data_IF_261040851420
#
_entry.id   IF_261040851420
#
_cell.length_a   1.000
_cell.length_b   1.000
_cell.length_c   1.000
_cell.angle_alpha   90.00
_cell.angle_beta   90.00
_cell.angle_gamma   90.00
#
_symmetry.space_group_name_H-M   'P 1'
#
loop_
_entity.id
_entity.type
_entity.pdbx_description
1 polymer ?
#
# COMPACT_ATOMS: atom_id res chain seq x y z
N UNK A 1 -7.17 13.06 -26.96
CA UNK A 1 -6.08 12.01 -26.68
C UNK A 1 -5.63 11.81 -24.96
N UNK A 2 -5.30 13.42 -24.23
CA UNK A 2 -5.19 12.63 -23.27
C UNK A 2 -5.90 11.44 -22.21
N UNK A 3 -6.99 12.01 -22.13
CA UNK A 3 -8.34 11.09 -21.48
C UNK A 3 -8.26 10.15 -21.96
N UNK A 4 -7.82 9.43 -23.32
CA UNK A 4 -8.30 8.49 -23.73
C UNK A 4 -6.75 7.57 -23.58
N UNK A 5 -5.92 8.33 -23.38
CA UNK A 5 -4.20 7.05 -22.90
C UNK A 5 -4.77 6.67 -21.37
N UNK A 6 -5.09 7.77 -20.67
CA UNK A 6 -5.96 7.38 -19.10
C UNK A 6 -6.30 6.28 -18.86
N UNK A 7 -7.45 6.75 -19.86
CA UNK A 7 -8.52 5.16 -19.63
C UNK A 7 -7.81 4.05 -19.96
N UNK A 8 -6.77 3.91 -21.04
CA UNK A 8 -6.36 3.04 -21.92
C UNK A 8 -5.51 2.61 -20.73
N UNK A 9 -5.05 3.39 -19.65
CA UNK A 9 -4.01 2.94 -18.52
C UNK A 9 -4.07 2.28 -17.43
N UNK A 10 -5.81 3.02 -17.25
CA UNK A 10 -6.49 2.59 -16.06
C UNK A 10 -6.91 1.35 -16.99
N UNK A 11 -7.58 1.10 -17.68
CA UNK A 11 -8.13 -0.38 -18.04
C UNK A 11 -6.97 -1.48 -18.15
N UNK A 12 -5.98 -1.43 -18.40
CA UNK A 12 -4.98 -2.17 -18.52
C UNK A 12 -4.19 -2.39 -17.20
N UNK A 13 -4.14 -1.77 -16.33
CA UNK A 13 -4.62 -2.25 -14.84
C UNK A 13 -5.07 -2.73 -14.36
N UNK A 14 -6.12 -2.69 -14.67
CA UNK A 14 -8.14 -3.39 -14.05
C UNK A 14 -7.62 -4.49 -14.46
N UNK A 15 -7.27 -4.96 -15.81
CA UNK A 15 -6.96 -6.15 -16.48
C UNK A 15 -6.12 -7.22 -15.84
N UNK A 16 -5.00 -6.96 -15.07
CA UNK A 16 -3.80 -6.94 -14.93
C UNK A 16 -3.84 -7.38 -12.93
N UNK A 17 -4.66 -7.01 -12.70
CA UNK A 17 -4.91 -6.86 -11.14
C UNK A 17 -6.05 -7.19 -11.03
N UNK A 18 -7.19 -7.52 -11.26
CA UNK A 18 -8.33 -7.65 -11.09
C UNK A 18 -9.01 -6.59 -10.31
N UNK A 19 -9.06 -5.16 -10.54
CA UNK A 19 -9.36 -4.53 -9.78
C UNK A 19 -10.01 -3.37 -9.99
N UNK A 20 -11.08 -3.24 -9.39
CA UNK A 20 -12.11 -1.98 -9.71
C UNK A 20 -11.07 -0.69 -9.15
N UNK A 21 -11.50 -0.32 -10.73
CA UNK A 21 -10.75 1.59 -10.67
C UNK A 21 -11.68 2.55 -11.28
N UNK A 22 -13.20 1.85 -10.68
CA UNK A 22 -13.74 2.91 -11.54
C UNK A 22 -13.74 4.67 -10.87
N UNK A 23 -13.23 4.98 -10.01
CA UNK A 23 -13.04 6.07 -9.07
C UNK A 23 -12.07 6.77 -10.13
N UNK A 24 -11.07 6.05 -10.43
CA UNK A 24 -10.16 6.73 -11.78
C UNK A 24 -10.70 6.81 -12.66
N UNK A 25 -11.34 6.32 -13.51
CA UNK A 25 -12.39 6.90 -14.29
C UNK A 25 -13.05 7.71 -14.36
N UNK A 26 -14.25 7.89 -13.09
CA UNK A 26 -14.58 8.85 -12.86
C UNK A 26 -13.72 10.29 -12.48
N UNK A 27 -12.86 10.69 -12.00
CA UNK A 27 -11.90 11.32 -11.82
C UNK A 27 -10.88 11.57 -13.39
N UNK A 28 -10.77 11.33 -14.22
CA UNK A 28 -10.28 11.24 -15.45
C UNK A 28 -11.85 12.14 -16.18
N UNK A 29 -13.23 11.34 -16.46
CA UNK A 29 -14.08 12.01 -16.63
C UNK A 29 -14.44 13.13 -16.18
N UNK A 30 -14.58 13.71 -14.90
CA UNK A 30 -15.17 14.65 -14.16
C UNK A 30 -13.94 15.78 -14.22
N UNK A 31 -12.73 15.67 -13.99
CA UNK A 31 -11.26 16.52 -13.97
C UNK A 31 -10.48 15.87 -14.66
N UNK A 32 -10.02 15.86 -15.85
CA UNK A 32 -8.92 15.51 -17.07
C UNK A 32 -7.73 15.70 -15.92
N UNK A 33 -7.19 16.92 -15.40
CA UNK A 33 -6.26 17.17 -14.77
C UNK A 33 -5.88 16.40 -13.13
N UNK A 34 -7.02 16.55 -12.68
CA UNK A 34 -7.31 15.22 -11.28
C UNK A 34 -7.07 13.86 -11.68
N UNK A 35 -7.58 13.19 -12.98
CA UNK A 35 -7.17 11.79 -13.58
C UNK A 35 -5.60 12.30 -14.29
N UNK A 36 -5.65 13.26 -14.83
CA UNK A 36 -3.49 13.07 -14.69
C UNK A 36 -2.52 12.77 -13.63
N UNK A 37 -3.42 13.70 -12.48
CA UNK A 37 -2.09 13.43 -11.21
C UNK A 37 -2.39 12.10 -10.66
N UNK A 38 -3.42 11.81 -10.99
CA UNK A 38 -3.52 10.20 -9.78
C UNK A 38 -2.93 8.92 -11.14
N UNK A 39 -2.96 9.46 -12.56
CA UNK A 39 -1.87 8.52 -13.35
C UNK A 39 -0.83 8.75 -12.69
N UNK A 40 0.04 9.45 -12.35
CA UNK A 40 1.23 9.92 -11.47
C UNK A 40 1.76 9.16 -10.14
N UNK A 41 0.57 9.63 -9.75
CA UNK A 41 0.73 8.45 -8.22
C UNK A 41 1.90 7.37 -8.04
N UNK A 42 1.68 6.78 -9.22
CA UNK A 42 2.40 5.14 -9.26
C UNK A 42 4.07 5.43 -8.89
N UNK A 43 3.88 6.86 -9.36
CA UNK A 43 5.59 7.30 -9.46
C UNK A 43 6.41 7.66 -8.04
N UNK A 44 4.87 8.10 -7.01
CA UNK A 44 5.13 8.47 -5.49
C UNK A 44 5.01 6.77 -4.85
N UNK A 45 4.24 6.33 -5.38
CA UNK A 45 3.54 5.20 -4.19
C UNK A 45 4.46 3.99 -4.49
N UNK A 46 5.04 3.27 -5.90
CA UNK A 46 5.88 2.30 -5.83
C UNK A 46 7.49 2.54 -5.49
N UNK A 47 7.58 3.94 -4.95
CA UNK A 47 9.04 4.26 -4.88
C UNK A 47 9.75 3.47 -3.72
N UNK A 48 10.86 2.44 -3.92
CA UNK A 48 11.27 1.53 -3.37
C UNK A 48 12.73 1.75 -3.15
N UNK A 49 13.47 2.40 -4.47
CA UNK A 49 15.21 2.12 -4.00
C UNK A 49 15.51 0.98 -3.61
N UNK A 50 16.50 1.05 -2.92
CA UNK A 50 17.26 -0.22 -2.24
C UNK A 50 16.59 -1.27 -1.17
N UNK A 51 15.45 -0.67 -0.50
CA UNK A 51 14.56 -1.56 0.08
C UNK A 51 14.46 -2.86 0.01
N UNK A 52 15.10 -3.18 1.01
CA UNK A 52 14.53 -4.96 0.87
C UNK A 52 12.90 -5.15 0.73
N UNK A 53 12.40 -5.78 -0.01
CA UNK A 53 11.17 -6.24 -0.25
C UNK A 53 10.14 -6.24 1.28
N UNK A 54 10.94 -7.48 1.83
CA UNK A 54 9.79 -8.04 3.20
C UNK A 54 9.42 -6.16 4.11
N UNK A 55 10.83 -5.77 4.50
CA UNK A 55 10.58 -4.29 5.02
C UNK A 55 9.63 -3.32 4.14
N UNK A 56 9.79 -3.06 2.86
CA UNK A 56 9.20 -1.99 2.03
C UNK A 56 7.18 -2.48 2.03
N UNK A 57 7.43 -3.82 2.04
CA UNK A 57 5.63 -4.35 2.07
C UNK A 57 5.35 -4.19 3.30
N UNK A 58 5.96 -4.15 4.72
CA UNK A 58 5.57 -4.20 6.00
C UNK A 58 4.98 -2.34 6.30
N UNK A 59 6.11 -1.58 5.50
CA UNK A 59 5.51 0.00 5.83
C UNK A 59 4.19 -0.34 4.60
N UNK A 60 4.41 -0.44 3.29
CA UNK A 60 2.99 0.00 2.31
C UNK A 60 1.83 -1.01 2.88
N UNK A 61 1.88 -2.13 3.18
CA UNK A 61 0.90 -2.71 4.13
C UNK A 61 0.18 -2.20 5.37
N UNK A 62 0.92 -1.24 6.30
CA UNK A 62 0.89 -1.09 7.05
C UNK A 62 0.01 0.60 6.85
N UNK A 63 0.50 1.34 6.13
CA UNK A 63 0.08 2.41 5.25
C UNK A 63 -1.47 1.90 4.92
N UNK A 64 -1.62 0.90 3.90
CA UNK A 64 -2.54 0.31 3.04
C UNK A 64 -3.85 0.05 4.40
N UNK A 65 -3.42 -0.73 5.06
CA UNK A 65 -4.53 -0.95 5.90
C UNK A 65 -4.80 -0.12 6.97
N UNK A 66 -4.67 1.39 7.16
CA UNK A 66 -5.09 2.32 7.92
C UNK A 66 -6.00 3.28 6.70
N UNK A 67 -6.11 3.10 5.75
CA UNK A 67 -7.37 3.39 4.83
C UNK A 67 -8.23 2.35 4.72
N UNK A 68 -8.49 1.30 5.66
CA UNK A 68 -9.71 0.17 5.78
C UNK A 68 -10.46 0.18 4.43
N UNK A 69 -9.35 -0.45 3.18
CA UNK A 69 -10.00 -0.63 2.38
C UNK A 69 -9.34 -1.89 1.84
N UNK A 70 -10.26 -3.00 2.03
CA UNK A 70 -10.36 -4.19 1.27
C UNK A 70 -9.70 -4.65 0.28
N UNK A 71 -9.97 -3.82 -1.72
CA UNK A 71 -9.78 -3.56 -2.48
C UNK A 71 -8.14 -3.56 -2.96
N UNK A 72 -7.75 -2.17 -1.78
CA UNK A 72 -6.10 -1.70 -1.82
C UNK A 72 -4.93 -2.87 -1.21
N UNK A 73 -5.95 -3.10 0.25
CA UNK A 73 -4.78 -4.49 0.67
C UNK A 73 -4.93 -5.52 -0.30
N UNK A 74 -5.89 -6.19 -1.21
CA UNK A 74 -5.81 -6.87 -2.16
C UNK A 74 -4.51 -7.04 -3.04
N UNK A 75 -4.73 -5.79 -4.07
CA UNK A 75 -3.90 -5.49 -5.07
C UNK A 75 -2.02 -5.49 -4.46
N UNK A 76 -2.32 -5.14 -2.82
CA UNK A 76 -0.80 -4.67 -2.53
C UNK A 76 -0.46 -6.30 -2.21
N UNK A 77 -1.12 -6.81 -1.81
CA UNK A 77 -0.78 -8.70 -1.46
C UNK A 77 -0.87 -9.23 -3.11
N UNK A 78 -1.41 -8.97 -3.61
CA UNK A 78 -1.20 -9.46 -5.19
C UNK A 78 0.26 -8.90 -5.90
N UNK A 79 0.13 -7.61 -6.17
CA UNK A 79 1.85 -7.04 -6.08
C UNK A 79 3.18 -7.67 -5.47
N UNK A 80 2.75 -7.99 -4.17
CA UNK A 80 3.74 -8.49 -3.23
C UNK A 80 3.98 -10.30 -3.59
N UNK A 81 3.17 -10.77 -4.05
CA UNK A 81 3.10 -12.17 -4.65
C UNK A 81 3.53 -11.98 -5.73
N UNK A 82 3.28 -11.18 -6.47
CA UNK A 82 4.23 -11.03 -8.00
C UNK A 82 5.55 -11.14 -7.63
N UNK A 83 6.18 -10.30 -7.32
CA UNK A 83 7.15 -9.23 -6.99
C UNK A 83 8.03 -10.60 -6.06
N UNK A 84 7.83 -11.73 -5.86
CA UNK A 84 7.91 -13.17 -4.81
C UNK A 84 8.05 -12.98 -3.42
N UNK A 85 7.31 -11.97 -2.57
CA UNK A 85 7.11 -12.19 -1.16
C UNK A 85 6.25 -13.48 -1.17
N UNK A 86 6.75 -13.67 -0.03
CA UNK A 86 6.19 -15.12 -0.05
C UNK A 86 4.45 -14.70 1.23
N UNK A 87 3.71 -15.78 0.16
CA UNK A 87 2.44 -15.65 1.02
C UNK A 87 2.27 -15.65 2.72
N UNK A 88 3.05 -16.77 3.00
CA UNK A 88 3.35 -16.72 4.96
C UNK A 88 3.29 -15.20 4.77
N UNK A 89 4.19 -14.26 4.60
CA UNK A 89 4.66 -12.69 5.10
C UNK A 89 3.57 -12.17 4.77
N UNK A 90 2.77 -12.21 3.79
CA UNK A 90 1.70 -11.43 3.36
C UNK A 90 0.34 -11.66 4.04
N UNK A 91 0.04 -12.98 4.53
CA UNK A 91 -0.97 -13.53 5.78
C UNK A 91 -0.56 -12.53 7.11
N UNK A 92 0.70 -13.06 7.34
CA UNK A 92 1.11 -12.32 8.37
C UNK A 92 0.66 -10.62 8.05
N UNK A 93 1.43 -9.76 7.18
CA UNK A 93 0.62 -8.43 7.58
C UNK A 93 -0.75 -8.37 7.59
N UNK A 94 -1.41 -9.04 7.03
CA UNK A 94 -2.82 -8.53 6.79
C UNK A 94 -3.10 -8.82 7.83
N UNK A 95 -3.05 -10.38 9.30
CA UNK A 95 -3.76 -10.42 10.46
C UNK A 95 -3.10 -9.79 11.06
N UNK A 96 -1.78 -9.14 11.10
CA UNK A 96 -1.05 -8.01 12.00
C UNK A 96 -0.47 -8.65 12.80
N UNK A 97 -0.23 -9.70 12.93
CA UNK A 97 0.66 -10.91 12.78
C UNK A 97 2.46 -10.62 12.83
N UNK A 98 2.74 -9.60 13.88
CA UNK A 98 4.21 -9.25 13.45
C UNK A 98 5.21 -10.18 13.78
N UNK A 99 4.95 -10.63 14.85
CA UNK A 99 5.98 -12.07 15.14
C UNK A 99 6.14 -13.39 13.87
N UNK A 100 4.85 -13.38 13.38
CA UNK A 100 4.84 -14.20 11.82
C UNK A 100 5.36 -13.50 11.01
N UNK A 101 5.56 -12.53 10.55
CA UNK A 101 5.25 -11.81 9.36
C UNK A 101 7.32 -11.45 9.04
N UNK A 102 7.98 -11.81 10.32
CA UNK A 102 9.81 -11.94 10.28
C UNK A 102 9.80 -10.19 10.47
N UNK A 103 11.09 -10.51 11.15
CA UNK A 103 11.73 -9.08 11.36
C UNK A 103 11.73 -7.67 10.94
N UNK A 104 12.06 -8.23 9.70
CA UNK A 104 12.40 -7.12 8.55
C UNK A 104 10.71 -6.49 8.18
N UNK A 105 9.85 -7.22 8.05
CA UNK A 105 8.70 -6.63 7.69
C UNK A 105 7.88 -6.22 8.51
N UNK A 106 8.09 -6.64 9.99
CA UNK A 106 7.65 -5.95 11.10
C UNK A 106 8.16 -4.35 11.45
N UNK A 107 9.71 -4.22 11.13
CA UNK A 107 10.39 -3.37 11.49
C UNK A 107 9.84 -1.83 10.81
N UNK A 108 9.36 -2.16 9.25
CA UNK A 108 8.71 -1.52 8.12
C UNK A 108 7.29 -1.43 8.60
N UNK A 109 6.54 -2.31 8.89
CA UNK A 109 5.48 -2.18 9.54
C UNK A 109 5.08 -0.97 10.79
N UNK A 110 5.77 -1.37 11.94
CA UNK A 110 5.79 -0.32 12.90
C UNK A 110 6.34 0.55 12.72
N UNK A 111 7.23 1.10 11.73
CA UNK A 111 8.00 2.45 11.87
C UNK A 111 6.52 2.88 10.74
N UNK A 112 5.74 2.45 9.96
CA UNK A 112 4.89 3.17 9.55
C UNK A 112 3.56 3.81 10.29
N UNK A 113 3.41 2.43 11.15
CA UNK A 113 2.33 3.06 11.90
C UNK A 113 2.67 4.43 12.85
N UNK A 114 3.84 3.74 13.39
CA UNK A 114 4.24 4.74 14.62
C UNK A 114 4.36 6.06 13.79
N UNK A 115 5.51 6.29 12.52
CA UNK A 115 5.09 7.93 12.24
C UNK A 115 3.65 8.40 11.49
N UNK A 116 2.74 7.15 11.07
CA UNK A 116 1.35 7.73 10.93
C UNK A 116 0.69 8.07 12.29
N UNK A 117 0.86 7.77 13.28
CA UNK A 117 0.11 7.72 14.45
C UNK A 117 0.96 9.08 15.51
N UNK A 118 1.38 9.87 14.27
CA UNK A 118 2.70 10.74 15.23
C UNK A 118 3.38 10.35 16.31
N UNK A 119 3.70 8.84 16.41
CA UNK A 119 4.00 8.15 17.61
C UNK A 119 5.66 8.53 18.40
N UNK A 120 6.27 8.58 19.42
CA UNK A 120 7.79 8.99 19.93
C UNK A 120 8.85 8.12 19.38
N UNK A 121 7.82 6.51 19.52
CA UNK A 121 8.46 5.14 18.63
C UNK A 121 9.28 5.68 17.15
N UNK A 122 8.49 6.25 16.49
CA UNK A 122 8.82 6.90 15.41
C UNK A 122 10.38 6.86 14.85
N UNK A 123 10.97 7.74 16.06
CA UNK A 123 12.36 7.93 16.00
C UNK A 123 13.49 7.07 16.33
N UNK A 124 12.92 5.85 17.25
CA UNK A 124 14.05 5.07 17.49
C UNK A 124 14.08 3.87 15.96
N UNK A 125 13.17 3.79 15.62
CA UNK A 125 12.53 2.86 14.22
C UNK A 125 13.24 3.66 13.14
N UNK A 126 13.22 4.97 12.86
CA UNK A 126 13.87 5.42 11.75
C UNK A 126 15.44 5.36 12.13
N UNK A 127 15.76 5.54 13.39
CA UNK A 127 17.35 5.32 13.52
C UNK A 127 17.88 4.45 12.87
N UNK A 128 16.94 3.16 13.70
CA UNK A 128 17.41 1.77 13.11
C UNK A 128 17.43 0.92 11.73
N UNK A 129 16.17 1.59 11.33
CA UNK A 129 16.47 1.63 9.18
C UNK A 129 17.70 2.43 8.60
N UNK A 130 17.63 3.50 9.30
CA UNK A 130 18.82 4.26 8.46
C UNK A 130 20.02 3.52 9.06
N UNK A 131 20.56 2.98 10.31
CA UNK A 131 21.62 2.19 10.93
C UNK A 131 22.15 1.18 9.95
N UNK A 132 20.88 0.37 10.02
CA UNK A 132 20.96 -1.16 9.23
C UNK A 132 20.88 -1.20 7.61
N UNK A 133 19.91 -0.04 6.98
CA UNK A 133 19.41 -0.16 5.50
C UNK A 133 19.80 1.24 5.17
N UNK A 134 20.56 2.22 5.39
CA UNK A 134 20.66 3.57 4.81
C UNK A 134 19.58 4.29 4.67
N UNK A 135 20.01 5.56 4.23
CA UNK A 135 19.04 6.54 4.52
C UNK A 135 18.07 6.76 2.42
N UNK A 136 18.63 5.94 2.04
CA UNK A 136 17.85 5.36 0.61
C UNK A 136 16.83 4.76 0.66
N UNK A 137 17.27 3.83 1.82
CA UNK A 137 15.97 2.67 2.28
C UNK A 137 14.82 3.54 3.16
N UNK A 138 15.37 4.74 4.24
CA UNK A 138 14.72 5.12 4.62
C UNK A 138 13.59 6.09 4.05
N UNK A 139 13.83 6.40 3.12
CA UNK A 139 13.31 7.60 1.85
C UNK A 139 12.49 6.63 1.29
N UNK A 140 12.61 5.41 0.99
CA UNK A 140 11.67 4.67 0.04
C UNK A 140 10.60 4.07 1.16
N UNK A 141 10.79 4.16 2.52
CA UNK A 141 9.66 3.50 3.67
C UNK A 141 9.07 4.85 3.85
N UNK A 142 9.37 6.09 4.08
CA UNK A 142 8.61 7.77 3.95
C UNK A 142 7.74 7.43 2.83
N UNK A 143 8.01 7.09 1.55
CA UNK A 143 7.40 7.18 0.45
C UNK A 143 6.21 6.39 0.57
N UNK A 144 6.56 5.10 0.89
CA UNK A 144 5.50 3.68 1.12
C UNK A 144 4.57 4.01 2.21
N UNK A 145 5.09 4.77 3.35
CA UNK A 145 4.15 4.99 4.47
C UNK A 145 2.92 6.00 3.71
N UNK A 146 3.89 7.45 3.11
CA UNK A 146 2.65 8.91 2.95
C UNK A 146 2.01 8.43 1.68
N UNK A 147 2.15 7.99 0.95
CA UNK A 147 1.64 7.79 -0.37
C UNK A 147 0.96 6.28 -0.80
N UNK A 148 0.85 5.02 0.26
CA UNK A 148 0.23 4.09 -0.28
C UNK A 148 -1.49 3.98 0.48
N UNK A 149 -1.45 4.98 1.36
CA UNK A 149 -3.10 5.30 1.80
C UNK A 149 -3.59 6.52 0.93
N UNK A 150 -2.68 6.57 0.12
CA UNK A 150 -3.59 7.73 -1.20
C UNK A 150 -4.38 7.27 -1.53
N UNK A 151 -4.42 6.24 -2.43
CA UNK A 151 -5.37 5.31 -3.14
C UNK A 151 -6.75 5.13 -2.25
N UNK A 152 -6.71 4.31 -0.95
CA UNK A 152 -8.19 4.18 -0.35
C UNK A 152 -8.65 5.44 0.67
N UNK A 153 -7.66 6.08 0.53
CA UNK A 153 -8.49 7.74 1.25
C UNK A 153 -9.22 8.79 -0.09
N UNK A 154 -8.68 8.49 -1.45
CA UNK A 154 -8.98 8.99 -2.28
C UNK A 154 -10.53 8.19 -2.74
N UNK A 155 -10.66 7.05 -3.04
CA UNK A 155 -11.57 6.25 -2.79
C UNK A 155 -12.56 6.28 -2.01
N UNK A 156 -12.49 6.26 -1.13
CA UNK A 156 -13.60 7.22 -0.08
C UNK A 156 -14.18 8.06 0.00
N UNK A 157 -13.11 9.05 -0.06
CA UNK A 157 -13.39 10.59 -0.54
C UNK A 157 -14.39 10.91 -1.77
N UNK A 158 -14.00 10.17 -3.00
CA UNK A 158 -15.07 9.92 -3.81
C UNK A 158 -16.03 9.21 -4.07
N UNK A 159 -16.39 8.43 -3.04
CA UNK A 159 -17.40 7.76 -2.51
C UNK A 159 -17.63 6.36 -2.81
N UNK A 160 -16.52 6.03 -4.00
CA UNK A 160 -15.61 4.32 -3.81
C UNK A 160 -15.35 3.79 -2.96
N UNK A 161 -15.62 4.08 -1.58
CA UNK A 161 -15.08 3.45 -0.63
C UNK A 161 -15.67 2.20 -0.42
N UNK A 162 -15.09 0.71 -0.31
CA UNK A 162 -15.21 -0.59 0.41
C UNK A 162 -14.75 -1.20 1.66
N UNK A 163 -15.18 -0.50 2.79
CA UNK A 163 -14.37 -1.24 4.10
C UNK A 163 -15.07 -2.93 3.78
N UNK A 164 -14.66 -3.82 4.63
CA UNK A 164 -14.80 -5.37 4.87
C UNK A 164 -14.83 -6.07 3.42
N UNK A 165 -13.75 -6.42 3.45
CA UNK A 165 -13.84 -7.78 1.82
C UNK A 165 -12.43 -8.38 2.73
N UNK A 166 -12.88 -9.79 2.57
CA UNK A 166 -11.76 -10.86 3.25
C UNK A 166 -10.46 -10.62 2.05
N UNK A 167 -9.37 -10.52 2.17
CA UNK A 167 -8.34 -10.74 1.33
C UNK A 167 -7.75 -12.34 1.08
N UNK A 168 -8.11 -12.11 -0.04
CA UNK A 168 -7.04 -13.99 -0.75
C UNK A 168 -5.88 -13.62 -1.14
N UNK A 169 -5.40 -14.77 0.05
CA UNK A 169 -3.57 -15.01 -0.34
C UNK A 169 -3.81 -16.41 -0.88
N UNK A 170 -3.09 -16.81 -1.90
CA UNK A 170 -3.43 -17.82 -2.50
C UNK A 170 -4.47 -18.82 -2.72
N UNK A 171 -4.53 -20.28 -1.64
CA UNK A 171 -6.12 -20.72 -1.28
C UNK A 171 -6.85 -19.85 -0.08
N UNK A 172 -5.96 -19.17 0.36
CA UNK A 172 -6.53 -18.68 1.98
C UNK A 172 -7.20 -17.48 1.63
N UNK A 173 -8.40 -17.16 2.57
CA UNK A 173 -9.08 -16.04 3.05
C UNK A 173 -8.84 -15.63 4.39
N UNK A 174 -7.94 -14.55 4.59
CA UNK A 174 -7.50 -13.33 5.46
C UNK A 174 -8.43 -12.78 5.93
N UNK A 175 -9.22 -12.10 7.09
CA UNK A 175 -9.78 -11.16 7.26
C UNK A 175 -8.59 -9.94 7.82
N UNK A 176 -8.89 -8.89 7.34
CA UNK A 176 -8.33 -7.73 8.08
C UNK A 176 -8.75 -7.20 9.13
N UNK A 177 -7.68 -7.28 10.12
CA UNK A 177 -7.86 -7.09 11.20
C UNK A 177 -7.70 -5.57 11.35
N UNK A 178 -8.65 -4.96 12.50
CA UNK A 178 -8.57 -3.29 12.47
C UNK A 178 -7.76 -2.48 13.04
N UNK A 179 -6.82 -1.61 13.21
CA UNK A 179 -6.23 -1.30 14.43
C UNK A 179 -7.30 -0.60 15.31
N UNK A 180 -6.53 -1.34 16.26
CA UNK A 180 -7.99 -0.71 17.80
C UNK A 180 -7.55 0.93 17.59
N UNK A 181 -8.54 1.85 18.09
CA UNK A 181 -8.52 3.11 17.95
C UNK A 181 -8.17 3.22 19.63
#
# INVERSE_FOLDING_TARGET
MLKWLMHFGTRQMEKTTNYDASYMHEAIDVSTAAGFKLSLLPLLSQHKEDAPLPLWYGAAMASVLEGDCGPCAQLMVDQGLKQGVSPKLMRALVARDLTAAGEEASLGFRYAEAVMADDIEAETLREEIQKRYGERTLIALAFATAFCRTYPVLKRGLGHGAACQKIKIGDNMESVVKHAA
#
